data_IF_405071746511
#
_entry.id   IF_405071746511
#
_cell.length_a   1.000
_cell.length_b   1.000
_cell.length_c   1.000
_cell.angle_alpha   90.00
_cell.angle_beta   90.00
_cell.angle_gamma   90.00
#
_symmetry.space_group_name_H-M   'P 1'
#
loop_
_entity.id
_entity.type
_entity.pdbx_description
1 polymer ?
#
# COMPACT_ATOMS: atom_id res chain seq x y z
N UNK A 1 -12.38 20.95 5.68
CA UNK A 1 -11.81 19.42 5.84
C UNK A 1 -10.79 19.62 4.54
N UNK A 2 -9.80 18.76 5.16
CA UNK A 2 -8.30 18.42 4.07
C UNK A 2 -9.02 16.92 3.10
N UNK A 3 -9.35 17.18 2.09
CA UNK A 3 -9.87 15.75 1.37
C UNK A 3 -9.20 15.27 1.21
N UNK A 4 -7.78 15.76 0.91
CA UNK A 4 -6.97 15.29 0.25
C UNK A 4 -4.70 15.89 0.44
N UNK A 5 -4.13 15.40 0.15
CA UNK A 5 -2.70 15.84 0.65
C UNK A 5 -2.84 17.43 0.15
N UNK A 6 -2.95 17.97 -1.16
CA UNK A 6 -3.05 19.01 -2.06
C UNK A 6 -3.55 20.55 -0.82
N UNK A 7 -4.33 20.14 0.10
CA UNK A 7 -5.01 20.97 0.59
C UNK A 7 -4.16 21.40 1.73
N UNK A 8 -3.59 19.96 2.55
CA UNK A 8 -2.45 19.83 3.60
C UNK A 8 -1.48 20.72 3.25
N UNK A 9 -1.05 20.73 1.75
CA UNK A 9 0.57 21.17 1.66
C UNK A 9 0.29 22.68 1.67
N UNK A 10 -1.31 22.72 0.80
CA UNK A 10 -1.73 24.42 0.97
C UNK A 10 -1.77 25.38 1.83
N UNK A 11 -2.26 24.56 2.81
CA UNK A 11 -2.02 25.00 4.56
C UNK A 11 -0.76 25.51 5.19
N UNK A 12 0.02 24.43 4.62
CA UNK A 12 1.52 24.06 5.42
C UNK A 12 2.80 25.01 4.36
N UNK A 13 2.25 25.69 3.98
CA UNK A 13 3.38 25.50 2.30
C UNK A 13 2.52 26.39 1.26
N UNK A 14 1.46 26.67 1.11
CA UNK A 14 1.15 27.96 0.57
C UNK A 14 0.94 27.44 -1.40
N UNK A 15 1.15 26.04 -0.75
CA UNK A 15 0.90 25.80 -2.63
C UNK A 15 -0.33 25.87 -3.15
N UNK A 16 -0.74 25.84 -4.66
CA UNK A 16 -1.61 25.77 -5.54
C UNK A 16 -2.67 24.44 -4.84
N UNK A 17 -3.77 24.68 -4.11
CA UNK A 17 -4.94 24.05 -4.00
C UNK A 17 -4.32 22.84 -5.59
N UNK A 18 -5.32 21.93 -5.33
CA UNK A 18 -5.37 21.24 -6.20
C UNK A 18 -4.56 20.43 -7.34
N UNK A 19 -3.39 20.99 -6.54
CA UNK A 19 -2.02 20.04 -7.36
C UNK A 19 -2.18 18.41 -7.36
N UNK A 20 -0.80 17.81 -7.87
CA UNK A 20 -0.68 16.34 -7.80
C UNK A 20 -0.42 15.67 -6.62
N UNK A 21 -0.82 16.53 -5.53
CA UNK A 21 -1.16 15.42 -4.30
C UNK A 21 -2.48 15.24 -3.80
N UNK A 22 -3.25 15.77 -4.73
CA UNK A 22 -5.12 15.51 -4.98
C UNK A 22 -5.04 14.13 -5.07
N UNK A 23 -4.22 13.26 -5.57
CA UNK A 23 -4.16 12.02 -5.60
C UNK A 23 -4.48 11.22 -4.45
N UNK A 24 -3.63 11.63 -3.58
CA UNK A 24 -3.15 11.11 -2.46
C UNK A 24 -4.19 11.74 -1.14
N UNK A 25 -5.39 11.03 -1.09
CA UNK A 25 -6.47 11.48 -0.20
C UNK A 25 -6.13 11.03 1.39
N UNK A 26 -6.76 12.11 1.90
CA UNK A 26 -6.10 11.96 3.84
C UNK A 26 -6.24 11.10 4.57
N UNK A 27 -7.35 10.19 4.14
CA UNK A 27 -7.95 8.86 4.61
C UNK A 27 -6.90 7.77 4.23
N UNK A 28 -6.57 7.50 2.99
CA UNK A 28 -5.91 6.73 2.70
C UNK A 28 -4.40 6.53 3.32
N UNK A 29 -3.72 8.15 3.14
CA UNK A 29 -2.35 8.57 3.29
C UNK A 29 -2.50 8.43 5.18
N UNK A 30 -3.37 8.35 6.09
CA UNK A 30 -3.19 8.21 7.60
C UNK A 30 -3.20 6.80 7.91
N UNK A 31 -4.43 6.05 6.92
CA UNK A 31 -4.65 4.72 7.14
C UNK A 31 -2.91 3.73 6.97
N UNK A 32 -2.35 4.25 5.93
CA UNK A 32 -0.83 3.63 5.49
C UNK A 32 0.19 3.91 7.10
N UNK A 33 -0.29 5.28 7.13
CA UNK A 33 0.82 5.38 8.33
C UNK A 33 0.48 4.91 9.23
N UNK A 34 -0.22 4.63 9.49
CA UNK A 34 -1.35 3.85 10.98
C UNK A 34 -0.76 2.35 10.85
N UNK A 35 -1.17 1.64 9.28
CA UNK A 35 -0.52 0.00 9.75
C UNK A 35 1.26 -0.03 9.37
N UNK A 36 2.16 1.14 8.99
CA UNK A 36 3.10 0.84 9.06
C UNK A 36 4.10 1.28 10.35
N UNK A 37 3.46 2.31 10.83
CA UNK A 37 3.58 2.12 12.68
C UNK A 37 3.38 1.30 13.22
N UNK A 38 2.09 0.68 13.37
CA UNK A 38 1.56 -0.80 14.13
C UNK A 38 2.89 -1.76 13.64
N UNK A 39 3.20 -1.88 12.45
CA UNK A 39 4.11 -2.78 11.88
C UNK A 39 5.58 -2.87 12.87
N UNK A 40 6.01 -1.26 12.63
CA UNK A 40 7.34 -0.99 13.18
C UNK A 40 6.97 -1.22 14.95
N UNK A 41 6.17 -1.11 15.14
CA UNK A 41 5.94 -1.00 16.87
C UNK A 41 6.36 -2.57 16.72
N UNK A 42 4.97 -3.57 16.00
CA UNK A 42 5.17 -4.79 16.54
C UNK A 42 6.29 -5.47 16.57
N UNK A 43 7.20 -5.17 15.46
CA UNK A 43 8.15 -5.83 14.90
C UNK A 43 9.44 -5.82 16.20
N UNK A 44 9.06 -4.43 16.85
CA UNK A 44 9.98 -4.40 17.98
C UNK A 44 9.48 -5.33 18.95
N UNK A 45 8.59 -5.28 19.40
CA UNK A 45 7.47 -5.84 20.22
C UNK A 45 8.34 -7.41 20.32
N UNK A 46 8.14 -8.01 19.05
CA UNK A 46 8.44 -9.41 18.75
C UNK A 46 10.01 -10.07 19.39
N UNK A 47 10.62 -8.69 18.38
CA UNK A 47 12.14 -8.47 18.96
C UNK A 47 12.37 -8.87 20.78
N UNK A 48 11.84 -7.87 20.94
CA UNK A 48 11.55 -8.01 22.54
C UNK A 48 11.81 -8.82 23.17
N UNK A 49 10.19 -10.02 23.05
CA UNK A 49 9.84 -10.73 23.22
C UNK A 49 10.93 -11.95 22.91
N UNK A 50 11.19 -12.24 21.85
CA UNK A 50 12.25 -13.33 21.20
C UNK A 50 13.42 -12.89 22.50
N UNK A 51 13.98 -11.76 22.95
CA UNK A 51 15.07 -11.62 23.93
C UNK A 51 14.85 -12.07 25.79
N UNK A 52 13.47 -12.40 25.46
CA UNK A 52 13.00 -12.16 26.96
C UNK A 52 12.71 -14.04 26.76
N UNK A 53 12.99 -15.10 25.97
CA UNK A 53 12.93 -16.07 25.55
C UNK A 53 11.71 -16.41 25.59
N UNK A 54 10.59 -15.85 25.04
CA UNK A 54 8.91 -16.64 24.75
C UNK A 54 8.87 -16.86 23.84
N UNK A 55 10.11 -17.08 22.60
CA UNK A 55 9.92 -18.17 21.35
C UNK A 55 10.71 -18.90 21.42
N UNK A 56 10.58 -20.25 21.43
CA UNK A 56 11.21 -21.72 21.45
C UNK A 56 11.62 -21.49 19.55
N UNK A 57 13.19 -22.28 19.36
CA UNK A 57 13.78 -21.94 17.99
C UNK A 57 12.84 -23.29 17.64
N UNK A 58 12.72 -23.25 16.17
CA UNK A 58 12.09 -24.92 15.69
C UNK A 58 13.26 -24.66 14.65
N UNK A 59 13.26 -26.04 14.16
CA UNK A 59 14.62 -26.85 13.28
C UNK A 59 13.41 -26.83 11.99
N UNK A 60 13.59 -25.76 11.30
CA UNK A 60 13.03 -25.90 9.98
C UNK A 60 13.60 -26.16 8.77
N UNK A 61 13.77 -27.74 8.13
CA UNK A 61 14.39 -27.76 6.52
C UNK A 61 14.23 -26.50 5.74
N UNK A 62 14.47 -25.13 5.35
CA UNK A 62 14.44 -24.59 3.96
C UNK A 62 15.01 -25.30 2.61
N UNK A 63 13.96 -25.10 2.20
CA UNK A 63 14.56 -26.23 0.70
C UNK A 63 14.19 -24.73 -0.02
N UNK A 64 15.53 -24.14 -0.70
CA UNK A 64 15.70 -22.91 -1.30
C UNK A 64 15.93 -23.79 -2.92
N UNK A 65 15.77 -22.49 -3.76
CA UNK A 65 15.73 -22.33 -5.57
C UNK A 65 14.62 -23.57 -5.84
N UNK A 66 13.72 -24.02 -5.25
CA UNK A 66 12.83 -24.72 -6.24
C UNK A 66 12.02 -23.43 -7.06
N UNK A 67 11.57 -23.96 -8.50
CA UNK A 67 10.98 -23.29 -9.57
C UNK A 67 9.82 -22.90 -9.03
N UNK A 68 9.36 -21.43 -9.21
CA UNK A 68 7.90 -20.85 -9.19
C UNK A 68 6.66 -22.35 -9.64
N UNK A 69 5.79 -22.49 -8.95
CA UNK A 69 4.80 -23.43 -9.07
C UNK A 69 4.14 -22.72 -10.37
N UNK A 70 3.26 -23.75 -10.75
CA UNK A 70 2.12 -22.74 -12.27
C UNK A 70 1.17 -22.17 -11.40
N UNK A 71 0.66 -22.12 -10.39
CA UNK A 71 0.17 -22.04 -9.43
C UNK A 71 0.23 -20.11 -8.88
N UNK A 72 1.69 -20.08 -9.14
CA UNK A 72 2.15 -18.71 -8.17
C UNK A 72 2.57 -18.14 -9.88
N UNK A 73 2.75 -18.70 -10.88
CA UNK A 73 3.01 -17.96 -11.93
C UNK A 73 1.61 -17.56 -12.27
N UNK A 74 0.49 -18.12 -12.18
CA UNK A 74 -0.61 -18.04 -13.13
C UNK A 74 -1.52 -16.76 -12.07
N UNK A 75 -0.91 -16.37 -10.72
CA UNK A 75 -1.42 -16.28 -9.85
C UNK A 75 -0.95 -14.58 -9.75
N UNK A 76 -0.16 -14.61 -9.87
CA UNK A 76 1.04 -12.81 -10.55
C UNK A 76 0.53 -12.78 -11.53
N UNK A 77 0.02 -13.50 -12.73
CA UNK A 77 -0.20 -12.95 -14.25
C UNK A 77 -1.68 -12.44 -13.54
N UNK A 78 -2.52 -13.20 -13.25
CA UNK A 78 -3.73 -12.71 -13.05
C UNK A 78 -3.57 -11.24 -12.73
N UNK A 79 -3.07 -11.05 -11.11
CA UNK A 79 -3.46 -10.01 -10.42
C UNK A 79 -2.23 -8.74 -10.81
N UNK A 80 -0.84 -9.00 -11.93
CA UNK A 80 -0.34 -8.35 -12.87
C UNK A 80 -1.09 -7.75 -13.72
N UNK A 81 -2.25 -8.24 -14.17
CA UNK A 81 -3.14 -8.11 -15.47
C UNK A 81 -3.95 -7.00 -15.12
N UNK A 82 -4.98 -7.84 -13.55
CA UNK A 82 -5.85 -6.52 -13.51
C UNK A 82 -5.12 -5.21 -12.51
N UNK A 83 -3.99 -5.11 -12.11
CA UNK A 83 -3.50 -4.37 -11.55
C UNK A 83 -2.99 -3.59 -12.78
N UNK A 84 -2.25 -3.77 -13.76
CA UNK A 84 -1.59 -3.17 -15.14
C UNK A 84 -2.90 -2.17 -15.75
N UNK A 85 -3.68 -3.41 -16.11
CA UNK A 85 -5.03 -2.69 -16.78
C UNK A 85 -5.72 -1.56 -15.95
N UNK A 86 -6.20 -1.54 -14.85
CA UNK A 86 -6.86 -0.51 -13.78
C UNK A 86 -5.62 0.43 -14.05
N UNK A 87 -4.11 0.16 -13.84
CA UNK A 87 -3.59 1.40 -13.70
C UNK A 87 -3.39 2.15 -14.85
N UNK A 88 -3.71 1.71 -16.52
CA UNK A 88 -3.69 2.25 -17.54
C UNK A 88 -5.00 2.74 -17.89
N UNK A 89 -6.05 2.44 -17.16
CA UNK A 89 -7.38 3.17 -17.00
C UNK A 89 -7.21 4.38 -16.56
N UNK A 90 -6.39 4.28 -15.14
CA UNK A 90 -6.75 5.85 -14.49
C UNK A 90 -5.39 6.61 -14.78
N UNK A 91 -4.89 5.99 -15.81
CA UNK A 91 -3.79 7.34 -16.63
C UNK A 91 -4.44 7.30 -17.60
N UNK A 92 -5.30 7.09 -18.20
CA UNK A 92 -5.80 7.49 -19.54
C UNK A 92 -7.05 8.89 -18.91
N UNK A 93 -7.43 7.94 -17.78
CA UNK A 93 -8.92 8.99 -17.01
C UNK A 93 -8.42 9.72 -16.34
N UNK A 94 -7.57 10.46 -16.12
CA UNK A 94 -6.62 10.82 -14.64
C UNK A 94 -7.22 12.00 -13.99
N UNK A 95 -8.49 12.67 -14.62
CA UNK A 95 -9.08 13.47 -13.87
C UNK A 95 -10.47 12.53 -13.03
N UNK A 96 -11.46 11.46 -13.64
CA UNK A 96 -11.52 11.07 -12.83
C UNK A 96 -10.70 9.81 -11.75
N UNK A 97 -9.94 9.72 -12.34
CA UNK A 97 -9.30 8.63 -10.76
C UNK A 97 -8.61 9.57 -9.89
N UNK A 98 -8.54 10.98 -9.91
CA UNK A 98 -8.17 12.26 -9.10
C UNK A 98 -9.23 12.72 -7.94
N UNK A 99 -10.32 12.60 -8.52
CA UNK A 99 -11.42 13.13 -7.89
C UNK A 99 -12.20 12.04 -7.07
N UNK A 100 -12.03 10.81 -7.72
CA UNK A 100 -12.64 9.56 -7.17
C UNK A 100 -11.70 7.91 -7.21
N UNK A 101 -10.14 7.84 -6.91
CA UNK A 101 -9.63 7.12 -7.38
C UNK A 101 -9.98 5.44 -6.72
N UNK A 102 -11.16 5.44 -5.53
CA UNK A 102 -11.52 4.23 -5.20
C UNK A 102 -12.64 3.95 -6.10
N UNK A 103 -13.46 4.58 -6.59
CA UNK A 103 -14.62 3.93 -7.86
C UNK A 103 -13.14 3.44 -8.73
N UNK A 104 -12.25 4.12 -9.74
CA UNK A 104 -11.33 3.22 -10.59
C UNK A 104 -10.82 1.94 -9.94
N UNK A 105 -10.48 2.01 -8.75
CA UNK A 105 -9.61 0.68 -8.56
C UNK A 105 -10.73 -0.42 -7.80
N UNK A 106 -11.58 0.13 -6.79
CA UNK A 106 -12.45 -1.18 -6.80
C UNK A 106 -13.54 -1.36 -7.45
N UNK A 107 -14.08 -0.83 -8.66
CA UNK A 107 -14.96 -0.80 -9.21
C UNK A 107 -15.64 -2.10 -9.15
N UNK A 108 -16.66 -2.46 -8.80
CA UNK A 108 -17.27 -3.96 -9.06
C UNK A 108 -17.79 -4.31 -10.58
#
# INVERSE_FOLDING_TARGET
MYPDLSYIAHALFGTAPDNGLSILKTFGFFLAIAFLTSAIVFYHELKRKAAEGFFQPSLMTITEGKPASMGEILSNVVVGFLMLGKGVYAYQHYEVFRHDPASVILSS
#
